data_IF_296188934272
#
_entry.id   IF_296188934272
#
_cell.length_a   1.000
_cell.length_b   1.000
_cell.length_c   1.000
_cell.angle_alpha   90.00
_cell.angle_beta   90.00
_cell.angle_gamma   90.00
#
_symmetry.space_group_name_H-M   'P 1'
#
loop_
_entity.id
_entity.type
_entity.pdbx_description
1 polymer ?
#
# COMPACT_ATOMS: atom_id res chain seq x y z
N UNK A 1 11.33 8.48 28.28
CA UNK A 1 9.75 7.41 27.84
C UNK A 1 10.66 6.79 27.05
N UNK A 2 10.68 7.25 26.08
CA UNK A 2 11.27 6.59 24.62
C UNK A 2 12.62 5.41 24.35
N UNK A 3 13.63 5.94 25.19
CA UNK A 3 14.62 5.22 25.69
C UNK A 3 13.78 4.24 26.56
N UNK A 4 13.36 3.55 27.49
CA UNK A 4 12.43 3.00 28.64
C UNK A 4 11.73 2.12 27.55
N UNK A 5 11.18 2.76 26.30
CA UNK A 5 10.19 1.41 25.09
C UNK A 5 11.07 1.24 24.50
N UNK A 6 11.98 1.75 24.00
CA UNK A 6 13.31 0.78 23.39
C UNK A 6 13.73 -0.33 24.28
N UNK A 7 14.10 -0.61 24.85
CA UNK A 7 14.83 -0.95 25.82
C UNK A 7 13.39 -2.58 26.67
N UNK A 8 12.11 -2.15 26.63
CA UNK A 8 11.11 -2.57 27.08
C UNK A 8 11.34 -4.51 25.99
N UNK A 9 10.72 -5.47 27.11
CA UNK A 9 11.01 -6.71 25.92
C UNK A 9 9.80 -7.18 25.33
N UNK A 10 8.38 -6.18 25.76
CA UNK A 10 7.70 -5.81 24.22
C UNK A 10 8.44 -5.68 23.07
N UNK A 11 9.06 -4.58 22.71
CA UNK A 11 9.58 -3.97 21.74
C UNK A 11 11.00 -4.63 21.34
N UNK A 12 11.82 -5.39 21.82
CA UNK A 12 12.87 -5.89 21.94
C UNK A 12 12.64 -7.56 21.23
N UNK A 13 11.26 -7.68 21.13
CA UNK A 13 11.44 -9.39 20.46
C UNK A 13 10.98 -8.83 19.20
N UNK A 14 9.68 -7.66 18.69
CA UNK A 14 9.70 -7.26 17.08
C UNK A 14 10.93 -7.38 16.32
N UNK A 15 10.23 -8.19 15.62
CA UNK A 15 11.39 -8.22 14.18
C UNK A 15 12.03 -6.92 13.64
N UNK A 16 11.11 -5.49 13.90
CA UNK A 16 11.60 -4.43 13.21
C UNK A 16 13.07 -4.04 14.48
N UNK A 17 12.83 -4.45 15.70
CA UNK A 17 14.03 -4.10 16.59
C UNK A 17 15.51 -4.44 16.47
N UNK A 18 15.24 -6.12 15.36
CA UNK A 18 16.22 -6.44 14.93
C UNK A 18 17.00 -6.41 14.11
N UNK A 19 15.90 -5.95 13.16
CA UNK A 19 15.84 -6.08 11.48
C UNK A 19 16.86 -4.59 11.11
N UNK A 20 17.80 -4.84 10.25
CA UNK A 20 18.74 -3.27 9.53
C UNK A 20 18.75 -3.60 8.26
N UNK A 21 17.76 -2.31 7.18
CA UNK A 21 17.78 -2.40 6.22
C UNK A 21 19.26 -1.57 5.72
N UNK A 22 19.62 -2.04 5.28
CA UNK A 22 21.35 -2.00 4.34
C UNK A 22 21.13 -1.24 2.73
N UNK A 23 21.24 -0.20 2.43
CA UNK A 23 21.47 0.24 1.18
C UNK A 23 22.68 0.46 0.77
N UNK A 24 22.72 0.68 -0.97
CA UNK A 24 24.07 0.45 -1.76
C UNK A 24 25.17 -0.79 -1.39
N UNK A 25 24.40 -1.56 -0.98
CA UNK A 25 24.99 -3.14 -0.94
C UNK A 25 25.80 -3.37 -2.32
N UNK A 26 27.30 -3.62 -2.77
CA UNK A 26 28.17 -4.02 -3.27
C UNK A 26 27.37 -5.17 -3.87
N UNK A 27 27.84 -5.42 -5.35
CA UNK A 27 27.40 -6.60 -6.46
C UNK A 27 28.07 -7.89 -5.79
N UNK A 28 29.38 -7.59 -4.89
CA UNK A 28 29.74 -8.87 -4.49
C UNK A 28 29.83 -9.31 -3.57
N UNK A 29 28.48 -8.60 -2.45
CA UNK A 29 28.25 -9.41 -1.48
C UNK A 29 26.27 -9.38 -1.86
N UNK A 30 26.02 -9.48 -3.17
CA UNK A 30 24.60 -9.68 -3.35
C UNK A 30 24.35 -11.11 -3.21
N UNK A 31 24.90 -11.99 -2.45
CA UNK A 31 24.43 -13.06 -2.12
C UNK A 31 23.97 -13.39 -0.72
N UNK A 32 23.25 -14.56 -0.52
CA UNK A 32 23.01 -14.16 1.12
C UNK A 32 23.90 -14.66 2.22
N UNK A 33 24.74 -15.64 1.07
CA UNK A 33 26.02 -16.34 2.00
C UNK A 33 27.35 -15.49 2.15
N UNK A 34 27.50 -14.70 1.32
CA UNK A 34 28.22 -13.32 1.39
C UNK A 34 27.62 -12.69 2.83
N UNK A 35 26.84 -12.00 2.28
CA UNK A 35 26.11 -10.89 3.52
C UNK A 35 26.47 -11.51 4.70
N UNK A 36 26.05 -13.22 5.06
CA UNK A 36 25.74 -14.02 6.54
C UNK A 36 27.51 -14.04 6.98
N UNK A 37 28.25 -14.21 5.73
CA UNK A 37 29.82 -14.16 6.11
C UNK A 37 30.59 -12.57 6.83
N UNK A 38 29.74 -11.60 5.60
CA UNK A 38 29.88 -9.90 6.27
C UNK A 38 29.24 -9.92 7.59
N UNK A 39 28.97 -10.27 7.71
CA UNK A 39 27.55 -9.93 9.29
C UNK A 39 28.26 -10.71 10.35
N UNK A 40 29.66 -11.60 10.10
CA UNK A 40 29.95 -12.70 10.77
C UNK A 40 30.18 -11.83 12.48
N UNK A 41 30.42 -10.87 12.29
CA UNK A 41 31.07 -10.03 13.49
C UNK A 41 30.11 -9.80 14.35
N UNK A 42 28.78 -10.04 14.16
CA UNK A 42 27.59 -9.36 14.96
C UNK A 42 27.32 -10.26 16.06
N UNK A 43 27.15 -10.15 17.62
CA UNK A 43 27.02 -10.58 18.40
C UNK A 43 25.51 -11.19 18.17
N UNK A 44 25.71 -12.60 18.37
CA UNK A 44 24.60 -13.94 18.43
C UNK A 44 24.31 -13.51 16.99
N UNK A 45 24.65 -13.28 15.76
CA UNK A 45 24.61 -14.04 14.39
C UNK A 45 23.46 -13.10 13.91
N UNK A 46 23.48 -14.09 12.75
CA UNK A 46 22.69 -13.30 11.63
C UNK A 46 21.82 -14.46 11.79
N UNK A 47 19.88 -13.98 11.75
CA UNK A 47 18.78 -14.55 11.85
C UNK A 47 18.61 -15.20 9.87
N UNK A 48 18.43 -14.06 9.35
CA UNK A 48 17.92 -13.83 7.88
C UNK A 48 18.09 -12.86 7.67
N UNK A 49 18.51 -13.47 5.78
CA UNK A 49 18.99 -12.14 4.94
C UNK A 49 17.90 -11.96 4.20
N UNK A 50 17.15 -11.09 3.54
CA UNK A 50 16.32 -10.47 2.54
C UNK A 50 16.90 -9.80 1.61
N UNK A 51 17.00 -10.34 0.02
CA UNK A 51 18.13 -9.40 -0.70
C UNK A 51 16.90 -8.88 -1.98
N UNK A 52 17.16 -7.20 -1.84
CA UNK A 52 15.76 -7.09 -2.84
C UNK A 52 16.51 -7.17 -4.11
N UNK A 53 15.48 -7.58 -5.09
CA UNK A 53 15.52 -7.81 -6.10
C UNK A 53 14.20 -7.05 -7.54
N UNK A 54 14.78 -6.89 -8.39
CA UNK A 54 13.77 -5.88 -9.38
C UNK A 54 12.48 -6.25 -9.42
N UNK A 55 11.49 -5.89 -8.47
CA UNK A 55 10.20 -6.07 -8.52
C UNK A 55 9.04 -5.21 -9.39
N UNK A 56 9.63 -4.47 -10.12
CA UNK A 56 8.91 -2.73 -10.41
C UNK A 56 7.59 -3.65 -11.94
N UNK A 57 8.05 -4.69 -12.10
CA UNK A 57 7.35 -5.08 -13.06
C UNK A 57 6.05 -6.36 -12.70
N UNK A 58 6.49 -6.71 -11.36
CA UNK A 58 5.48 -7.64 -10.31
C UNK A 58 4.92 -6.74 -9.67
N UNK A 59 4.95 -5.44 -9.14
CA UNK A 59 4.30 -4.55 -8.69
C UNK A 59 3.20 -3.97 -9.64
N UNK A 60 3.26 -3.74 -10.72
CA UNK A 60 3.00 -3.28 -12.27
C UNK A 60 1.48 -4.32 -11.74
N UNK A 61 2.12 -5.32 -12.43
CA UNK A 61 1.15 -6.59 -12.28
C UNK A 61 -0.25 -6.78 -11.50
N UNK A 62 0.34 -6.87 -9.92
CA UNK A 62 -0.17 -6.51 -9.00
C UNK A 62 -1.52 -5.52 -8.32
N UNK A 63 -0.65 -4.27 -8.96
CA UNK A 63 -1.88 -3.25 -8.91
C UNK A 63 -2.81 -2.97 -9.65
N UNK A 64 -2.42 -3.87 -11.32
CA UNK A 64 -3.52 -4.19 -12.00
C UNK A 64 -4.50 -5.14 -11.66
N UNK A 65 -4.23 -6.20 -10.90
CA UNK A 65 -4.86 -7.31 -10.13
C UNK A 65 -5.76 -6.74 -9.00
N UNK A 66 -5.07 -5.60 -8.63
CA UNK A 66 -5.90 -5.26 -7.32
C UNK A 66 -6.98 -4.23 -7.59
N UNK A 67 -6.64 -3.25 -9.00
CA UNK A 67 -7.63 -2.34 -9.25
C UNK A 67 -9.09 -3.42 -9.99
N UNK A 68 -8.59 -4.62 -10.93
CA UNK A 68 -9.53 -5.37 -11.13
C UNK A 68 -10.67 -5.81 -10.04
N UNK A 69 -9.60 -6.58 -9.29
CA UNK A 69 -10.42 -6.51 -8.10
C UNK A 69 -11.56 -5.88 -7.49
N UNK A 70 -11.27 -4.48 -6.59
CA UNK A 70 -11.57 -3.50 -6.23
C UNK A 70 -12.80 -3.10 -7.24
N UNK A 71 -12.80 -3.54 -8.90
CA UNK A 71 -13.90 -3.00 -9.98
C UNK A 71 -14.93 -3.67 -9.13
N UNK A 72 -14.33 -5.69 -9.16
CA UNK A 72 -15.34 -6.59 -9.51
C UNK A 72 -16.01 -6.41 -7.69
N UNK A 73 -15.61 -6.12 -6.94
CA UNK A 73 -16.61 -5.94 -5.54
C UNK A 73 -17.06 -4.90 -5.34
N UNK A 74 -16.99 -3.41 -5.93
CA UNK A 74 -18.03 -2.28 -6.55
C UNK A 74 -19.20 -2.84 -6.87
N UNK A 75 -18.68 -3.80 -8.09
CA UNK A 75 -19.89 -4.34 -9.10
C UNK A 75 -21.18 -5.31 -8.25
N UNK A 76 -20.13 -6.45 -7.65
CA UNK A 76 -21.27 -7.85 -6.69
C UNK A 76 -21.76 -6.42 -5.71
N UNK A 77 -21.30 -5.78 -4.58
CA UNK A 77 -21.38 -4.44 -3.81
C UNK A 77 -23.01 -4.16 -4.11
N UNK A 78 -22.91 -3.46 -5.35
CA UNK A 78 -23.79 -2.79 -6.15
C UNK A 78 -25.22 -3.71 -6.79
N UNK A 79 -24.96 -5.07 -6.94
CA UNK A 79 -25.75 -5.95 -7.61
C UNK A 79 -26.27 -6.63 -5.77
N UNK A 80 -25.79 -6.48 -5.20
CA UNK A 80 -26.26 -7.36 -3.32
C UNK A 80 -27.08 -5.34 -3.13
N UNK A 81 -26.75 -4.69 -3.43
CA UNK A 81 -27.64 -3.48 -2.85
C UNK A 81 -28.67 -3.36 -3.57
N UNK A 82 -28.76 -3.22 -4.87
CA UNK A 82 -29.96 -3.82 -5.71
C UNK A 82 -31.16 -4.89 -5.12
N UNK A 83 -30.16 -5.77 -5.47
CA UNK A 83 -31.00 -7.27 -4.26
C UNK A 83 -31.47 -6.61 -3.34
N UNK A 84 -30.95 -6.34 -2.39
CA UNK A 84 -31.68 -6.40 -0.84
C UNK A 84 -32.42 -5.13 -1.03
N UNK A 85 -32.71 -4.11 -1.52
CA UNK A 85 -33.60 -3.62 -2.12
C UNK A 85 -34.72 -3.62 -2.59
N UNK A 86 -34.53 -4.72 -3.56
CA UNK A 86 -35.80 -5.41 -4.28
C UNK A 86 -36.39 -6.40 -3.39
N UNK A 87 -35.66 -6.99 -2.21
CA UNK A 87 -36.15 -8.07 -1.27
C UNK A 87 -36.87 -7.14 -0.39
N UNK A 88 -36.71 -5.90 0.35
CA UNK A 88 -36.73 -5.37 1.04
C UNK A 88 -38.60 -4.74 0.64
N UNK A 89 -38.46 -3.91 -0.91
CA UNK A 89 -39.58 -3.73 -1.24
C UNK A 89 -40.83 -4.88 -1.35
N UNK A 90 -40.29 -6.17 -1.72
CA UNK A 90 -41.29 -7.85 -2.20
C UNK A 90 -41.70 -8.13 -0.26
N UNK A 91 -41.01 -7.94 0.74
CA UNK A 91 -41.20 -8.29 1.97
C UNK A 91 -42.15 -7.73 2.53
N UNK A 92 -42.08 -6.09 2.37
CA UNK A 92 -42.90 -5.15 2.43
C UNK A 92 -44.53 -5.80 2.30
N UNK A 93 -44.35 -6.01 0.73
CA UNK A 93 -45.67 -5.76 0.46
C UNK A 93 -46.37 -7.24 0.25
N UNK A 94 -45.59 -8.25 1.05
CA UNK A 94 -45.80 -9.88 1.69
C UNK A 94 -46.47 -9.61 2.63
N UNK A 95 -45.87 -8.76 3.56
CA UNK A 95 -46.37 -8.55 5.09
C UNK A 95 -48.05 -7.37 5.13
N UNK A 96 -47.57 -6.99 3.60
CA UNK A 96 -49.27 -5.59 4.09
C UNK A 96 -50.14 -6.56 3.39
N UNK A 97 -49.79 -7.82 2.12
CA UNK A 97 -51.11 -8.66 1.71
C UNK A 97 -51.61 -9.62 2.72
N UNK A 98 -50.71 -9.77 3.88
CA UNK A 98 -50.81 -10.61 4.56
C UNK A 98 -51.77 -10.19 6.29
N UNK A 99 -50.94 -8.71 6.34
CA UNK A 99 -52.05 -8.25 7.23
C UNK A 99 -53.48 -8.09 6.41
N UNK A 100 -54.02 -7.73 5.13
CA UNK A 100 -54.86 -7.29 4.97
C UNK A 100 -55.99 -8.36 5.04
N UNK A 101 -55.19 -9.73 5.33
CA UNK A 101 -56.03 -11.02 5.76
C UNK A 101 -55.91 -12.28 7.04
N UNK A 102 -55.72 -11.25 7.97
CA UNK A 102 -55.33 -11.65 9.06
C UNK A 102 -56.10 -10.45 10.23
N UNK A 103 -56.98 -10.65 10.72
CA UNK A 103 -58.01 -10.01 11.82
C UNK A 103 -57.09 -9.86 12.85
N UNK A 104 -57.22 -8.94 13.75
CA UNK A 104 -56.33 -8.03 14.75
C UNK A 104 -55.25 -8.74 15.81
N UNK A 105 -55.49 -9.89 16.29
CA UNK A 105 -55.24 -10.36 17.34
C UNK A 105 -53.42 -10.78 17.47
N UNK A 106 -52.81 -11.23 16.40
CA UNK A 106 -51.31 -11.51 16.63
C UNK A 106 -50.16 -10.99 15.91
N UNK A 107 -49.44 -10.12 17.41
CA UNK A 107 -48.19 -9.26 17.35
C UNK A 107 -46.93 -9.51 17.12
N UNK A 108 -47.05 -10.77 16.43
CA UNK A 108 -45.47 -11.21 16.13
C UNK A 108 -44.61 -11.16 15.01
N UNK A 109 -44.18 -10.19 14.79
CA UNK A 109 -43.43 -9.41 13.90
C UNK A 109 -42.47 -10.68 13.52
N UNK A 110 -43.24 -10.93 12.48
CA UNK A 110 -43.21 -12.36 11.48
C UNK A 110 -41.94 -11.79 10.07
N UNK A 111 -40.67 -12.06 11.27
CA UNK A 111 -39.50 -11.92 10.02
C UNK A 111 -39.75 -13.07 8.88
N UNK A 112 -40.01 -12.99 7.62
CA UNK A 112 -39.62 -13.47 6.55
C UNK A 112 -38.44 -13.53 6.23
N UNK A 113 -37.61 -14.69 6.27
CA UNK A 113 -36.52 -15.09 6.31
C UNK A 113 -36.33 -15.48 4.65
N UNK A 114 -35.25 -14.71 3.74
CA UNK A 114 -34.88 -15.12 2.95
C UNK A 114 -34.97 -16.60 2.05
N UNK A 115 -35.34 -16.91 1.30
CA UNK A 115 -35.03 -18.10 0.55
C UNK A 115 -33.39 -18.62 0.37
N UNK A 116 -33.26 -20.42 0.69
CA UNK A 116 -31.89 -20.53 0.04
C UNK A 116 -31.48 -19.48 -1.54
N UNK A 117 -30.17 -19.41 -0.68
CA UNK A 117 -29.50 -18.67 -2.11
C UNK A 117 -29.57 -19.19 -3.28
N UNK A 118 -29.87 -18.87 -4.28
CA UNK A 118 -30.40 -19.58 -5.66
C UNK A 118 -30.20 -18.69 -6.63
N UNK A 119 -29.43 -18.73 -7.98
CA UNK A 119 -29.35 -18.02 -9.13
C UNK A 119 -30.99 -17.48 -9.74
N UNK A 120 -31.90 -18.27 -9.56
CA UNK A 120 -32.96 -18.24 -10.10
C UNK A 120 -33.33 -17.31 -9.23
N UNK A 121 -33.68 -17.24 -8.04
CA UNK A 121 -34.09 -16.29 -6.91
C UNK A 121 -32.87 -14.92 -7.07
N UNK A 122 -32.14 -14.89 -7.40
CA UNK A 122 -31.17 -13.58 -7.82
C UNK A 122 -31.44 -13.32 -9.24
N UNK A 123 -32.04 -14.09 -10.35
CA UNK A 123 -31.96 -13.84 -11.70
C UNK A 123 -33.95 -12.83 -11.08
N UNK A 124 -34.80 -13.40 -10.36
CA UNK A 124 -35.56 -13.02 -10.09
C UNK A 124 -36.12 -11.70 -9.10
N UNK A 125 -35.41 -11.21 -8.69
CA UNK A 125 -34.76 -10.16 -7.70
C UNK A 125 -34.13 -8.92 -8.44
N UNK A 126 -33.27 -9.63 -9.43
CA UNK A 126 -32.07 -8.41 -10.04
C UNK A 126 -32.07 -8.85 -11.57
N UNK A 127 -32.81 -8.60 -12.65
CA UNK A 127 -32.50 -9.09 -13.77
C UNK A 127 -31.38 -8.94 -14.79
N UNK A 128 -30.78 -9.69 -15.48
CA UNK A 128 -29.99 -9.75 -16.13
C UNK A 128 -28.98 -8.43 -16.92
N UNK A 129 -30.27 -7.58 -17.12
CA UNK A 129 -30.31 -5.97 -18.24
C UNK A 129 -29.89 -5.18 -16.97
N UNK A 130 -30.71 -5.35 -15.50
CA UNK A 130 -29.88 -4.46 -14.74
C UNK A 130 -28.19 -4.96 -13.94
N UNK A 131 -27.92 -5.79 -14.13
CA UNK A 131 -26.56 -5.97 -13.78
C UNK A 131 -25.97 -5.20 -14.19
N UNK A 132 -25.17 -4.70 -13.31
CA UNK A 132 -23.78 -3.90 -13.59
C UNK A 132 -22.49 -4.41 -14.59
N UNK A 133 -22.94 -4.05 -15.37
CA UNK A 133 -21.56 -4.29 -16.51
C UNK A 133 -20.31 -4.09 -16.65
N UNK A 134 -19.33 -4.37 -16.68
CA UNK A 134 -18.06 -3.86 -16.72
C UNK A 134 -17.90 -3.63 -18.25
N UNK A 135 -18.00 -2.43 -18.47
CA UNK A 135 -17.36 -1.74 -20.08
C UNK A 135 -16.06 -2.06 -20.16
N UNK A 136 -15.69 -3.13 -20.59
CA UNK A 136 -14.10 -3.43 -20.81
C UNK A 136 -13.59 -2.57 -21.71
N UNK A 137 -13.70 -1.94 -22.58
CA UNK A 137 -13.07 -0.49 -23.13
C UNK A 137 -13.69 0.63 -23.84
N UNK A 138 -12.96 1.57 -24.66
CA UNK A 138 -13.90 2.36 -25.75
C UNK A 138 -13.36 2.19 -26.97
N UNK A 139 -14.17 2.04 -27.77
CA UNK A 139 -14.37 1.39 -28.97
C UNK A 139 -14.07 -0.36 -29.24
N UNK A 140 -15.39 -0.99 -28.54
CA UNK A 140 -16.20 -2.18 -29.33
C UNK A 140 -15.14 -3.58 -29.36
N UNK A 141 -13.98 -3.41 -28.78
CA UNK A 141 -13.22 -4.56 -28.93
C UNK A 141 -13.52 -5.72 -27.68
N UNK A 142 -13.93 -7.50 -27.86
CA UNK A 142 -14.44 -7.94 -27.02
C UNK A 142 -13.09 -8.09 -25.81
N UNK A 143 -13.49 -7.58 -24.90
CA UNK A 143 -12.58 -7.20 -23.38
C UNK A 143 -12.59 -8.46 -22.86
N UNK A 144 -11.34 -9.09 -22.21
CA UNK A 144 -11.06 -10.34 -21.36
C UNK A 144 -11.83 -10.42 -20.40
N UNK A 145 -13.12 -10.87 -20.39
CA UNK A 145 -13.99 -11.40 -19.16
C UNK A 145 -13.28 -11.91 -18.01
N UNK A 146 -11.91 -13.00 -18.08
CA UNK A 146 -11.06 -13.57 -17.85
C UNK A 146 -10.07 -12.45 -16.76
N UNK A 147 -9.90 -11.75 -16.70
CA UNK A 147 -8.84 -10.89 -16.57
C UNK A 147 -8.04 -10.99 -15.08
N UNK A 148 -8.77 -11.39 -14.40
CA UNK A 148 -8.20 -11.72 -12.93
C UNK A 148 -7.53 -12.98 -12.89
N UNK A 149 -8.10 -14.23 -13.65
CA UNK A 149 -7.42 -15.47 -14.12
C UNK A 149 -6.26 -15.30 -14.52
N UNK A 150 -6.15 -14.55 -16.11
CA UNK A 150 -4.88 -14.08 -16.59
C UNK A 150 -3.70 -13.65 -15.65
N UNK A 151 -4.54 -12.11 -14.99
CA UNK A 151 -3.41 -11.46 -14.20
C UNK A 151 -2.79 -12.25 -12.92
N UNK A 152 -3.39 -13.46 -12.59
CA UNK A 152 -2.77 -14.45 -11.38
C UNK A 152 -1.69 -15.20 -12.24
N UNK A 153 -1.92 -15.92 -13.63
CA UNK A 153 -1.22 -16.67 -13.87
C UNK A 153 0.38 -15.64 -14.67
N UNK A 154 -0.05 -14.22 -14.74
CA UNK A 154 1.26 -13.67 -15.22
C UNK A 154 1.73 -13.40 -14.04
N UNK A 155 1.29 -13.71 -12.73
CA UNK A 155 1.43 -12.90 -11.48
C UNK A 155 2.82 -14.23 -10.84
N UNK A 156 2.53 -14.82 -11.34
CA UNK A 156 2.61 -16.90 -11.14
C UNK A 156 4.37 -16.67 -11.85
N UNK A 157 4.37 -16.86 -12.97
CA UNK A 157 5.48 -16.69 -14.57
C UNK A 157 6.17 -15.39 -13.57
N UNK A 158 5.87 -14.44 -13.37
CA UNK A 158 6.63 -13.04 -12.74
C UNK A 158 7.37 -13.51 -11.36
N UNK A 159 6.59 -13.71 -10.40
CA UNK A 159 7.60 -14.06 -9.69
C UNK A 159 8.75 -15.38 -9.69
N UNK A 160 8.31 -16.28 -10.60
CA UNK A 160 9.71 -17.50 -10.70
C UNK A 160 10.47 -16.39 -11.90
N UNK A 161 10.40 -15.58 -12.54
CA UNK A 161 11.23 -14.67 -13.00
C UNK A 161 12.25 -13.89 -11.85
N UNK A 162 11.77 -13.21 -11.16
CA UNK A 162 12.01 -12.51 -9.42
C UNK A 162 13.33 -13.22 -8.82
N UNK A 163 13.10 -14.62 -8.94
CA UNK A 163 14.45 -15.07 -8.14
C UNK A 163 15.65 -15.29 -8.53
N UNK A 164 15.57 -14.95 -9.75
CA UNK A 164 16.63 -14.49 -11.13
C UNK A 164 16.71 -13.20 -11.16
N UNK A 165 16.14 -12.03 -10.55
CA UNK A 165 16.19 -11.16 -10.96
C UNK A 165 17.49 -10.26 -10.95
N UNK A 166 17.55 -9.15 -11.54
CA UNK A 166 18.94 -8.31 -10.66
C UNK A 166 18.98 -7.59 -9.97
N UNK A 167 19.89 -7.59 -9.10
CA UNK A 167 20.21 -7.25 -7.50
C UNK A 167 19.66 -5.78 -7.76
N UNK A 168 19.30 -5.14 -6.59
CA UNK A 168 18.89 -3.26 -6.65
C UNK A 168 19.94 -2.76 -5.37
N UNK A 169 20.94 -3.54 -4.91
CA UNK A 169 21.39 -3.01 -3.78
C UNK A 169 21.28 -2.62 -2.54
N UNK A 170 19.92 -3.14 -2.57
CA UNK A 170 19.68 -3.21 -0.73
C UNK A 170 19.08 -4.45 -0.11
N UNK A 171 19.78 -4.57 0.71
CA UNK A 171 19.52 -5.94 1.76
C UNK A 171 18.76 -5.61 3.22
N UNK A 172 18.12 -6.58 3.47
CA UNK A 172 17.67 -6.40 4.86
C UNK A 172 18.30 -7.65 5.83
N UNK A 173 18.85 -7.24 6.93
CA UNK A 173 19.75 -8.15 7.87
C UNK A 173 18.79 -8.42 9.17
N UNK A 174 18.41 -9.76 9.24
CA UNK A 174 17.77 -9.62 10.95
C UNK A 174 18.53 -10.64 11.81
N UNK A 175 18.97 -9.85 12.87
CA UNK A 175 19.80 -10.59 13.63
C UNK A 175 19.03 -11.04 14.75
N UNK A 176 19.67 -12.07 15.29
CA UNK A 176 19.22 -12.87 16.64
C UNK A 176 18.92 -12.12 17.65
N UNK A 177 19.85 -11.30 18.05
CA UNK A 177 19.81 -10.04 19.08
C UNK A 177 19.33 -8.80 18.82
N UNK A 178 18.30 -7.81 19.46
CA UNK A 178 18.66 -6.95 19.20
C UNK A 178 19.97 -5.61 19.24
N UNK A 179 21.03 -6.30 20.06
CA UNK A 179 22.01 -5.90 20.26
C UNK A 179 23.21 -5.60 19.06
N UNK A 180 22.76 -6.90 18.33
CA UNK A 180 23.76 -7.63 16.92
C UNK A 180 22.92 -6.18 16.23
N UNK A 181 21.31 -6.12 16.06
CA UNK A 181 21.35 -4.97 15.29
C UNK A 181 21.89 -3.80 15.38
N UNK A 182 22.34 -2.86 16.21
CA UNK A 182 22.55 -1.79 16.97
C UNK A 182 23.80 -1.74 16.57
N UNK A 183 24.71 -3.11 16.72
CA UNK A 183 25.97 -3.27 16.80
C UNK A 183 26.14 -3.14 14.64
N UNK A 184 25.48 -4.22 13.87
CA UNK A 184 25.75 -4.25 12.76
C UNK A 184 25.40 -2.29 11.82
N UNK A 185 24.32 -2.09 12.70
CA UNK A 185 24.02 -0.24 11.82
C UNK A 185 25.43 0.41 12.30
N UNK A 186 26.02 0.52 13.16
CA UNK A 186 26.81 1.07 13.49
C UNK A 186 28.34 1.26 13.27
N UNK A 187 28.42 -0.33 12.62
CA UNK A 187 29.63 -0.36 12.02
C UNK A 187 29.68 0.25 10.63
N UNK A 188 31.00 0.77 10.07
CA UNK A 188 31.45 0.37 9.32
C UNK A 188 31.81 -0.57 8.63
N UNK A 189 30.71 -0.45 7.21
CA UNK A 189 30.61 -1.91 6.48
C UNK A 189 31.02 -2.41 5.01
N UNK A 190 31.94 -1.03 5.06
CA UNK A 190 32.51 -1.37 3.53
C UNK A 190 34.02 -0.01 3.25
N UNK A 191 34.88 -0.47 2.70
CA UNK A 191 35.94 0.48 2.44
C UNK A 191 35.97 1.14 1.37
N UNK A 192 34.83 1.06 0.40
CA UNK A 192 34.25 1.99 -0.69
C UNK A 192 33.80 3.28 0.19
N UNK A 193 33.85 4.55 -0.59
CA UNK A 193 33.09 5.52 -0.43
C UNK A 193 31.41 5.39 -0.59
N UNK A 194 30.26 5.88 -0.16
CA UNK A 194 29.03 5.69 -0.39
C UNK A 194 28.71 4.22 -0.86
N UNK A 195 29.25 3.17 -0.29
CA UNK A 195 28.95 1.69 -0.04
C UNK A 195 28.48 1.36 1.06
N UNK A 196 27.54 0.78 1.47
CA UNK A 196 26.54 -0.07 2.84
C UNK A 196 26.75 1.25 4.18
N UNK A 197 26.83 2.89 3.73
CA UNK A 197 27.18 4.04 4.04
C UNK A 197 25.72 3.77 5.02
N UNK A 198 24.29 4.13 4.27
CA UNK A 198 23.19 4.37 4.72
C UNK A 198 22.74 2.60 5.22
N UNK A 199 22.26 2.84 7.03
CA UNK A 199 21.71 1.78 7.47
C UNK A 199 20.50 2.15 8.43
N UNK A 200 19.44 1.47 8.43
CA UNK A 200 18.56 2.21 8.87
C UNK A 200 18.25 0.90 9.58
N UNK A 201 17.38 1.23 10.98
CA UNK A 201 16.77 0.33 11.69
C UNK A 201 15.27 0.94 12.29
N UNK A 202 14.53 -0.12 13.31
CA UNK A 202 13.61 0.19 13.68
C UNK A 202 12.09 0.25 12.29
N UNK A 203 12.63 0.35 11.00
CA UNK A 203 12.18 0.54 10.01
C UNK A 203 10.79 -0.75 10.13
N UNK A 204 9.16 -0.30 10.55
CA UNK A 204 8.16 -0.99 9.95
C UNK A 204 7.97 -1.09 9.18
N UNK A 205 7.68 -2.55 8.57
CA UNK A 205 7.33 -3.19 6.90
C UNK A 205 6.12 -2.10 5.97
N UNK A 206 5.25 -1.82 6.92
CA UNK A 206 4.75 -0.77 6.90
C UNK A 206 5.05 1.04 6.15
N UNK A 207 6.00 1.22 6.98
CA UNK A 207 6.68 2.85 6.65
C UNK A 207 7.45 2.48 5.56
N UNK A 208 7.92 1.94 4.68
CA UNK A 208 9.19 1.31 3.77
C UNK A 208 8.17 1.55 2.46
N UNK A 209 8.38 2.89 2.11
CA UNK A 209 8.59 2.53 0.51
C UNK A 209 9.18 2.27 -0.18
N UNK A 210 9.31 0.70 -0.80
CA UNK A 210 9.42 -0.04 -1.33
C UNK A 210 9.78 0.24 -2.72
N UNK A 211 9.31 1.58 -3.54
CA UNK A 211 9.49 2.21 -4.17
C UNK A 211 10.91 2.96 -4.63
N UNK A 212 11.57 3.43 -3.75
CA UNK A 212 12.24 4.48 -3.46
C UNK A 212 13.39 3.49 -3.01
N UNK A 213 13.33 2.01 -2.32
CA UNK A 213 15.07 1.54 -2.20
C UNK A 213 15.62 0.94 -3.34
N UNK A 214 15.20 0.99 -4.96
CA UNK A 214 16.21 0.90 -6.07
C UNK A 214 16.75 1.46 -6.37
N UNK A 215 17.13 2.94 -5.93
CA UNK A 215 17.51 3.69 -6.32
C UNK A 215 19.36 4.25 -5.43
N UNK A 216 20.18 3.53 -6.23
CA UNK A 216 21.81 3.63 -5.52
C UNK A 216 22.03 4.94 -5.37
N UNK A 217 22.81 5.23 -3.95
CA UNK A 217 23.17 6.58 -3.71
C UNK A 217 23.48 7.83 -4.58
N UNK A 218 24.41 7.18 -5.52
CA UNK A 218 24.85 8.24 -6.33
C UNK A 218 23.53 8.94 -7.39
N UNK A 219 22.58 7.99 -8.14
CA UNK A 219 21.25 8.42 -8.54
C UNK A 219 20.26 9.26 -7.49
N UNK A 220 20.44 9.70 -6.06
CA UNK A 220 19.71 10.22 -5.51
C UNK A 220 19.98 12.00 -5.77
N UNK A 221 21.35 12.00 -5.69
CA UNK A 221 21.29 13.37 -5.61
C UNK A 221 20.89 14.48 -6.73
N UNK A 222 20.90 14.05 -7.84
CA UNK A 222 19.96 14.77 -9.07
C UNK A 222 18.54 15.06 -8.55
N UNK A 223 17.93 14.29 -8.04
CA UNK A 223 16.23 14.13 -7.07
C UNK A 223 16.48 15.37 -6.17
N UNK A 224 17.32 15.23 -5.29
CA UNK A 224 17.42 16.08 -4.02
C UNK A 224 17.23 17.66 -4.56
N UNK A 225 18.93 17.72 -5.45
CA UNK A 225 19.29 19.19 -6.07
C UNK A 225 17.73 19.85 -6.49
N UNK A 226 17.02 18.79 -7.26
CA UNK A 226 16.07 19.21 -8.14
C UNK A 226 14.72 19.73 -6.93
N UNK A 227 14.37 18.96 -5.94
CA UNK A 227 13.68 19.13 -4.98
C UNK A 227 14.04 20.63 -4.28
N UNK A 228 15.33 20.47 -4.25
CA UNK A 228 15.69 21.99 -3.61
C UNK A 228 15.35 23.31 -4.39
N UNK A 229 16.03 23.01 -5.63
CA UNK A 229 15.56 24.43 -6.45
C UNK A 229 13.46 24.23 -6.50
N UNK A 230 12.58 23.45 -6.98
CA UNK A 230 11.80 23.51 -6.57
C UNK A 230 10.94 23.90 -5.14
N UNK A 231 11.89 23.65 -4.13
CA UNK A 231 11.17 24.29 -2.97
C UNK A 231 11.73 25.58 -3.00
N UNK A 232 12.87 26.40 -3.28
CA UNK A 232 13.35 27.53 -3.70
C UNK A 232 11.89 28.45 -4.53
N UNK A 233 11.82 28.07 -5.67
CA UNK A 233 10.93 28.31 -6.35
C UNK A 233 8.94 28.54 -5.87
N UNK A 234 8.89 27.64 -5.14
CA UNK A 234 8.06 27.36 -4.65
C UNK A 234 7.83 28.42 -3.79
N UNK A 235 8.89 28.95 -2.54
CA UNK A 235 8.72 29.43 -1.23
C UNK A 235 8.55 31.32 -2.03
N UNK A 236 9.79 31.71 -2.69
CA UNK A 236 9.38 32.55 -3.63
C UNK A 236 7.97 32.92 -4.31
N UNK A 237 7.41 32.18 -4.86
CA UNK A 237 6.14 31.96 -5.58
C UNK A 237 5.18 32.43 -4.38
N UNK A 238 5.13 31.76 -3.42
CA UNK A 238 4.18 31.91 -2.20
C UNK A 238 4.59 32.93 -1.26
N UNK A 239 5.76 34.08 -1.56
CA UNK A 239 6.23 35.11 -0.95
C UNK A 239 5.13 36.39 -1.72
N UNK A 240 4.42 36.22 -2.80
CA UNK A 240 3.75 36.82 -3.46
C UNK A 240 2.30 37.49 -2.67
N UNK A 241 1.68 36.05 -3.11
CA UNK A 241 0.25 36.32 -2.08
C UNK A 241 0.54 36.59 -0.31
N UNK A 242 1.37 36.10 0.67
CA UNK A 242 1.83 36.66 1.45
C UNK A 242 1.49 38.52 1.68
N UNK A 243 2.61 38.85 0.81
CA UNK A 243 3.10 39.86 0.95
C UNK A 243 1.69 40.67 0.20
N UNK A 244 1.18 40.65 -0.33
CA UNK A 244 -0.51 41.05 -1.03
C UNK A 244 -1.06 41.22 0.37
N UNK A 245 -1.41 40.02 0.84
CA UNK A 245 -2.72 39.91 1.99
C UNK A 245 -1.89 41.12 3.58
N UNK A 246 -0.28 41.21 3.60
CA UNK A 246 0.17 42.11 4.39
C UNK A 246 -0.59 43.55 3.85
N UNK A 247 -0.11 43.75 2.53
CA UNK A 247 -0.06 44.74 2.27
C UNK A 247 -2.05 45.44 2.49
N UNK A 248 -2.73 44.30 2.53
CA UNK A 248 -3.71 44.23 2.32
C UNK A 248 -4.48 44.90 4.45
N UNK A 249 -3.57 44.11 4.83
CA UNK A 249 -4.11 44.24 6.50
C UNK A 249 -3.74 45.17 7.12
N UNK A 250 -3.12 45.86 6.31
CA UNK A 250 -1.92 47.74 6.63
C UNK A 250 -2.48 48.83 5.76
N UNK A 251 -4.33 48.62 5.61
CA UNK A 251 -4.61 49.77 4.28
C UNK A 251 -4.80 51.05 4.98
N UNK A 252 -4.67 51.40 6.79
CA UNK A 252 -5.22 52.08 7.50
C UNK A 252 -3.63 53.10 7.40
N UNK A 253 -2.89 52.34 7.48
CA UNK A 253 -0.91 52.73 7.27
C UNK A 253 -0.65 53.43 6.06
N UNK A 254 -1.53 53.02 5.30
CA UNK A 254 -1.28 53.13 3.31
C UNK A 254 -1.88 54.07 3.25
N UNK A 255 -3.01 54.16 3.55
CA UNK A 255 -4.36 55.51 3.46
C UNK A 255 -3.19 57.05 3.82
N UNK A 256 -2.87 56.71 4.72
CA UNK A 256 -2.22 57.52 5.37
C UNK A 256 -0.92 58.39 5.13
N UNK A 257 -0.30 57.60 4.07
CA UNK A 257 1.33 58.17 3.60
C UNK A 257 1.47 57.88 2.34
N UNK A 258 0.48 57.33 1.71
CA UNK A 258 0.41 57.97 -0.09
C UNK A 258 -0.80 58.47 -0.13
N UNK A 259 -0.38 60.09 -0.73
CA UNK A 259 -1.59 60.55 -1.32
C UNK A 259 -2.56 60.17 -2.31
#
# INVERSE_FOLDING_TARGET
MRHQFLISPSHSRLAQARTVLVTSVPEDLATERALHKFASFVPGGVDRVWILREHAALNDLFKQRQDACITLEAAEASLLATATKAWRKRSAHMKRSKSKLRDEEDGAATYVAPPLASRKFLDELVPSAKRPKHRTRFYGLPGKKNAIVQLNAKIEKARERQEKGRFLGTAFIRCNLQIGAHVLAQCVSHHEPLKMYDKWMEANPKDIVWQNLYDGAIKMRPRYVISWLATIGLIIAWGFPVAFIGTLSNLDDLCVRVP
#
